data_IF_450656881498
#
_entry.id   IF_450656881498
#
_cell.length_a   1.000
_cell.length_b   1.000
_cell.length_c   1.000
_cell.angle_alpha   90.00
_cell.angle_beta   90.00
_cell.angle_gamma   90.00
#
_symmetry.space_group_name_H-M   'P 1'
#
loop_
_entity.id
_entity.type
_entity.pdbx_description
1 polymer ?
#
# COMPACT_ATOMS: atom_id res chain seq x y z
N UNK A 1 7.23 5.57 7.16
CA UNK A 1 6.68 4.15 7.44
C UNK A 1 5.14 3.84 8.25
N UNK A 2 5.53 4.79 9.21
CA UNK A 2 4.28 4.68 10.65
C UNK A 2 3.08 4.52 9.90
N UNK A 3 3.06 5.82 9.25
CA UNK A 3 2.05 6.25 8.59
C UNK A 3 1.24 5.13 7.30
N UNK A 4 2.19 4.84 6.42
CA UNK A 4 2.08 3.11 5.81
C UNK A 4 1.24 2.42 6.13
N UNK A 5 1.87 1.88 7.77
CA UNK A 5 1.53 0.85 8.15
C UNK A 5 -0.09 0.71 8.65
N UNK A 6 -0.45 1.98 9.51
CA UNK A 6 -1.44 2.73 9.73
C UNK A 6 -2.69 2.80 8.87
N UNK A 7 -1.65 3.21 7.72
CA UNK A 7 -3.62 2.83 6.48
C UNK A 7 -3.34 1.72 5.92
N UNK A 8 -2.78 0.40 6.06
CA UNK A 8 -2.71 -1.19 5.55
C UNK A 8 -3.48 -1.67 6.71
N UNK A 9 -3.34 -1.26 8.13
CA UNK A 9 -4.01 -1.93 9.30
C UNK A 9 -5.41 -1.47 9.07
N UNK A 10 -5.91 -0.08 8.85
CA UNK A 10 -7.19 0.66 8.60
C UNK A 10 -7.74 -0.73 7.20
N UNK A 11 -7.30 -1.15 6.38
CA UNK A 11 -7.98 -1.56 5.60
C UNK A 11 -8.00 -3.33 6.03
N UNK A 12 -7.30 -3.41 6.46
CA UNK A 12 -7.30 -5.17 7.14
C UNK A 12 -6.37 -5.23 8.23
N UNK A 13 -7.13 -4.72 9.35
CA UNK A 13 -6.66 -4.96 10.51
C UNK A 13 -5.92 -6.04 11.03
N UNK A 14 -6.70 -7.85 10.30
CA UNK A 14 -5.98 -8.54 10.78
C UNK A 14 -4.21 -9.42 10.15
N UNK A 15 -3.83 -8.58 9.32
CA UNK A 15 -2.61 -8.80 8.67
C UNK A 15 -1.40 -8.29 9.20
N UNK A 16 -0.29 -8.96 9.43
CA UNK A 16 0.60 -8.37 9.89
C UNK A 16 1.45 -7.79 8.87
N UNK A 17 1.45 -6.70 8.58
CA UNK A 17 2.13 -6.15 7.50
C UNK A 17 3.61 -5.62 7.65
N UNK A 18 3.73 -5.47 8.70
CA UNK A 18 5.47 -5.56 9.11
C UNK A 18 6.36 -6.86 8.80
N UNK A 19 5.61 -7.92 8.55
CA UNK A 19 6.00 -9.04 8.57
C UNK A 19 5.09 -9.67 6.89
N UNK A 20 4.91 -9.42 6.12
CA UNK A 20 3.98 -9.78 4.87
C UNK A 20 4.99 -9.37 4.19
N UNK A 21 5.56 -10.00 3.11
CA UNK A 21 6.55 -9.40 1.79
C UNK A 21 5.84 -9.29 0.44
N UNK A 22 4.85 -10.64 0.57
CA UNK A 22 3.88 -11.11 -0.64
C UNK A 22 2.14 -10.51 -0.64
N UNK A 23 1.86 -9.54 -0.26
CA UNK A 23 0.52 -9.13 -0.10
C UNK A 23 -0.07 -8.97 -1.61
N UNK A 24 0.35 -8.98 -2.51
CA UNK A 24 -0.39 -9.58 -3.93
C UNK A 24 -0.65 -10.48 -4.15
N UNK A 25 1.03 -11.47 -4.05
CA UNK A 25 1.26 -12.72 -3.99
C UNK A 25 0.77 -13.96 -3.89
N UNK A 26 -0.11 -13.61 -2.73
CA UNK A 26 -0.73 -14.13 -1.86
C UNK A 26 -2.41 -13.63 -1.26
N UNK A 27 -2.76 -12.75 -2.40
CA UNK A 27 -3.75 -12.47 -2.43
C UNK A 27 -4.76 -11.74 -1.45
N UNK A 28 -3.56 -11.90 -0.02
CA UNK A 28 -4.04 -11.09 0.92
C UNK A 28 -4.51 -9.34 0.64
N UNK A 29 -4.44 -8.61 -0.49
CA UNK A 29 -4.76 -7.31 -0.50
C UNK A 29 -5.89 -7.72 -2.31
N UNK A 30 -6.82 -7.44 -2.27
CA UNK A 30 -7.69 -7.90 -3.52
C UNK A 30 -7.69 -5.92 -4.19
N UNK A 31 -8.45 -5.69 -5.34
CA UNK A 31 -8.54 -4.76 -6.55
C UNK A 31 -9.28 -3.60 -5.26
N UNK A 32 -10.40 -3.69 -4.41
CA UNK A 32 -11.09 -3.18 -3.64
C UNK A 32 -9.96 -2.63 -2.69
N UNK A 33 -8.84 -3.44 -2.09
CA UNK A 33 -8.10 -2.94 -0.88
C UNK A 33 -6.87 -1.65 -1.10
N UNK A 34 -6.34 -2.25 -2.48
CA UNK A 34 -5.92 -1.15 -3.51
C UNK A 34 -6.43 0.00 -3.31
N UNK A 35 -7.33 -0.06 -3.98
CA UNK A 35 -8.20 0.96 -4.35
C UNK A 35 -8.01 2.36 -3.31
N UNK A 36 -8.11 1.55 -1.90
CA UNK A 36 -8.80 2.02 -0.80
C UNK A 36 -7.14 2.73 -0.29
N UNK A 37 -6.52 2.02 -0.14
CA UNK A 37 -5.06 2.17 0.38
C UNK A 37 -4.51 3.83 -0.62
N UNK A 38 -4.77 3.12 -1.78
CA UNK A 38 -3.90 4.21 -2.59
C UNK A 38 -4.65 5.99 -1.94
N UNK A 39 -5.96 6.07 -2.27
CA UNK A 39 -6.63 6.99 -1.92
C UNK A 39 -6.37 7.70 -0.56
N UNK A 40 -6.09 6.58 0.53
CA UNK A 40 -5.48 6.73 1.74
C UNK A 40 -4.15 7.52 1.34
N UNK A 41 -3.27 6.70 0.62
CA UNK A 41 -1.70 7.46 0.77
C UNK A 41 -1.83 8.51 -0.26
N UNK A 42 -2.98 9.19 -0.79
CA UNK A 42 -2.72 10.16 -1.98
C UNK A 42 -2.95 11.45 -0.97
N UNK A 43 -3.82 11.15 -0.11
CA UNK A 43 -4.21 12.01 1.08
C UNK A 43 -3.84 12.54 2.24
N UNK A 44 -2.83 11.72 2.23
CA UNK A 44 -1.93 11.20 3.85
C UNK A 44 -0.54 12.20 3.37
N UNK A 45 0.02 12.01 1.97
CA UNK A 45 1.10 12.03 2.06
C UNK A 45 1.15 13.08 0.90
N UNK A 46 -0.21 13.51 0.27
CA UNK A 46 -0.76 14.56 -0.78
C UNK A 46 0.34 14.17 -1.94
N UNK A 47 0.33 13.27 -2.65
CA UNK A 47 0.97 12.44 -3.61
C UNK A 47 -0.06 11.91 -4.83
N UNK A 48 0.37 11.53 -6.10
CA UNK A 48 -0.92 11.51 -7.01
C UNK A 48 -0.36 9.62 -7.13
N UNK A 49 -0.50 8.67 -6.98
CA UNK A 49 -0.36 7.60 -7.41
C UNK A 49 -1.24 7.10 -7.85
N UNK A 50 -1.02 6.82 -9.49
CA UNK A 50 -1.73 6.76 -11.45
C UNK A 50 -2.24 4.96 -10.78
N UNK A 51 -3.31 4.76 -10.30
CA UNK A 51 -3.70 3.43 -10.57
C UNK A 51 -3.51 2.39 -11.83
N UNK A 52 -3.37 3.47 -13.03
CA UNK A 52 -2.92 2.57 -14.05
C UNK A 52 -1.25 2.03 -14.35
N UNK A 53 -0.71 2.61 -13.06
CA UNK A 53 0.70 2.01 -12.89
C UNK A 53 1.21 1.80 -11.63
N UNK A 54 -0.14 0.84 -11.22
CA UNK A 54 0.19 0.03 -10.03
C UNK A 54 0.99 -1.10 -10.50
N UNK A 55 2.11 -1.43 -10.11
CA UNK A 55 2.66 -2.51 -10.60
C UNK A 55 2.61 -3.48 -8.69
N UNK A 56 2.43 -4.89 -9.46
CA UNK A 56 2.29 -5.66 -7.73
C UNK A 56 3.42 -5.60 -7.50
N UNK A 57 4.49 -5.73 -8.56
CA UNK A 57 6.10 -5.37 -6.97
C UNK A 57 5.94 -3.78 -5.75
N UNK A 58 5.10 -2.96 -6.52
CA UNK A 58 5.10 -1.50 -5.43
C UNK A 58 3.98 -2.19 -4.50
N UNK A 59 3.55 -3.27 -4.22
CA UNK A 59 2.52 -3.33 -3.30
C UNK A 59 2.67 -4.63 -2.93
N UNK A 60 3.39 -5.43 -3.02
CA UNK A 60 3.25 -6.53 -2.10
C UNK A 60 4.07 -6.85 -0.67
N UNK A 61 4.59 -5.98 -0.20
CA UNK A 61 4.87 -5.22 1.05
C UNK A 61 4.70 -3.76 1.51
N UNK A 62 4.89 -3.57 2.56
CA UNK A 62 4.90 -1.90 3.40
C UNK A 62 5.96 -1.22 2.99
N UNK A 63 7.34 -1.97 2.73
CA UNK A 63 8.27 -1.41 2.36
C UNK A 63 8.34 -0.79 1.12
N UNK A 64 7.82 -1.65 -0.13
CA UNK A 64 7.62 -1.06 -1.50
C UNK A 64 6.62 -0.36 -1.17
N UNK A 65 5.61 -0.10 -0.61
CA UNK A 65 4.53 1.22 -1.07
C UNK A 65 4.94 2.32 -0.10
N UNK A 66 6.01 2.34 0.75
CA UNK A 66 6.97 2.69 1.31
C UNK A 66 7.85 3.73 0.39
N UNK A 67 8.42 2.93 -0.45
CA UNK A 67 9.40 3.50 -1.33
C UNK A 67 8.88 3.93 -2.33
N UNK A 68 7.22 3.81 -3.04
CA UNK A 68 6.72 4.56 -4.13
C UNK A 68 6.62 5.69 -3.45
N UNK A 69 5.93 5.77 -2.32
CA UNK A 69 5.37 7.21 -2.03
C UNK A 69 6.47 7.94 -1.60
N UNK A 70 7.48 7.55 -1.32
CA UNK A 70 8.99 8.26 -1.56
C UNK A 70 9.81 8.83 -2.82
N UNK A 71 9.25 8.37 -3.99
CA UNK A 71 9.54 8.38 -5.41
C UNK A 71 8.72 9.39 -5.57
N UNK A 72 7.07 9.49 -5.17
CA UNK A 72 6.45 10.99 -5.92
C UNK A 72 6.70 11.89 -4.78
N UNK A 73 6.92 12.20 -3.52
CA UNK A 73 7.47 13.16 -3.29
C UNK A 73 8.28 14.37 -3.45
#
# INVERSE_FOLDING_TARGET
MDQVLAILKNAKPDVDFASEKALIDNNILDSFDIISIVTDLNDTFNVEINIASLLQENFNSAEAIWELVQKLK
#
